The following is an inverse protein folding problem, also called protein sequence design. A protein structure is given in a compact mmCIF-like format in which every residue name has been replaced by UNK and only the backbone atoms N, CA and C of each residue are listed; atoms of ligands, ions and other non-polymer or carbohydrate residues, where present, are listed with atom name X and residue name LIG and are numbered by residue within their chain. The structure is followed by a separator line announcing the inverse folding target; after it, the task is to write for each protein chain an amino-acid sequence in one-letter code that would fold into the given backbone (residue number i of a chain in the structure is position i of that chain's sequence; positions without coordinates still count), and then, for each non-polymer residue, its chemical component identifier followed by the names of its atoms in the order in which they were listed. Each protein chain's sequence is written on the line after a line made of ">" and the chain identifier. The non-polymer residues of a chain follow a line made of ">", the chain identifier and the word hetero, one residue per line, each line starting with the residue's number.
data_IF_831331415988
#
_entry.id   IF_831331415988
#
_cell.length_a   1.000
_cell.length_b   1.000
_cell.length_c   1.000
_cell.angle_alpha   90.00
_cell.angle_beta   90.00
_cell.angle_gamma   90.00
#
_symmetry.space_group_name_H-M   'P 1'
#
loop_
_entity.id
_entity.type
_entity.pdbx_description
1 polymer ?
#
# COMPACT_ATOMS: atom_id res chain seq x y z
N UNK A 1 -7.64 -17.37 15.83
CA UNK A 1 -9.31 -17.35 14.80
C UNK A 1 -9.86 -16.23 14.32
N UNK A 2 -10.97 -16.01 15.62
CA UNK A 2 -11.73 -14.76 15.45
C UNK A 2 -11.12 -13.41 15.15
N UNK A 3 -10.17 -13.10 15.98
CA UNK A 3 -9.43 -11.70 15.88
C UNK A 3 -9.08 -11.60 14.49
N UNK A 4 -8.04 -12.74 13.96
CA UNK A 4 -7.47 -12.25 12.68
C UNK A 4 -8.79 -11.85 11.55
N UNK A 5 -9.42 -12.94 11.42
CA UNK A 5 -10.75 -13.50 10.45
C UNK A 5 -11.15 -11.87 11.00
N UNK A 6 -11.88 -11.39 12.48
CA UNK A 6 -12.48 -10.35 12.38
C UNK A 6 -11.48 -9.30 11.89
N UNK A 7 -10.79 -8.75 12.14
CA UNK A 7 -9.53 -8.00 11.67
C UNK A 7 -9.35 -8.17 10.15
N UNK A 8 -9.25 -8.97 9.84
CA UNK A 8 -9.26 -9.46 8.17
C UNK A 8 -10.47 -8.86 7.46
N UNK A 9 -11.62 -9.19 7.89
CA UNK A 9 -12.88 -8.38 7.38
C UNK A 9 -13.31 -7.22 7.38
N UNK A 10 -12.81 -6.54 8.75
CA UNK A 10 -12.83 -5.16 8.80
C UNK A 10 -11.64 -4.50 7.66
N UNK A 11 -10.72 -4.81 7.77
CA UNK A 11 -9.69 -4.53 6.38
C UNK A 11 -10.34 -4.41 5.35
N UNK A 12 -10.86 -5.91 4.82
CA UNK A 12 -11.42 -6.21 3.69
C UNK A 12 -12.49 -4.87 3.26
N UNK A 13 -13.21 -5.28 4.26
CA UNK A 13 -14.73 -4.12 4.51
C UNK A 13 -14.34 -2.58 3.78
N UNK A 14 -13.19 -2.47 4.73
CA UNK A 14 -12.53 -0.54 4.40
C UNK A 14 -12.26 -0.25 2.88
N UNK A 15 -11.45 -1.43 2.52
CA UNK A 15 -10.73 -1.40 1.41
C UNK A 15 -12.06 -1.66 0.12
N UNK A 16 -12.90 -2.38 0.18
CA UNK A 16 -14.65 -2.47 -0.11
C UNK A 16 -15.43 -1.39 0.13
N UNK A 17 -15.60 -0.48 0.71
CA UNK A 17 -16.26 0.47 1.22
C UNK A 17 -16.32 2.14 0.49
N UNK A 18 -16.66 2.41 -0.51
CA UNK A 18 -16.38 3.38 -0.87
C UNK A 18 -16.93 4.55 -0.32
N UNK A 19 -16.57 5.45 0.55
CA UNK A 19 -17.44 6.81 1.40
C UNK A 19 -18.00 6.37 2.36
N UNK A 20 -17.10 7.03 3.81
CA UNK A 20 -17.94 7.43 4.44
C UNK A 20 -18.48 8.81 4.98
N UNK A 21 -19.56 9.38 4.56
CA UNK A 21 -20.11 10.34 4.34
C UNK A 21 -19.93 11.23 5.74
N UNK A 22 -19.75 11.83 6.15
CA UNK A 22 -19.94 12.46 7.87
C UNK A 22 -20.36 13.84 7.77
N UNK A 23 -21.33 14.49 8.25
CA UNK A 23 -21.80 15.65 7.96
C UNK A 23 -22.04 16.59 6.99
N UNK A 24 -21.77 15.92 5.88
CA UNK A 24 -21.64 16.84 4.48
C UNK A 24 -20.98 16.93 3.68
N UNK A 25 -19.46 16.99 4.36
CA UNK A 25 -18.13 16.75 3.80
C UNK A 25 -17.83 15.10 3.38
N UNK A 26 -17.55 15.05 1.98
CA UNK A 26 -16.67 14.01 1.53
C UNK A 26 -15.42 14.20 1.95
N UNK A 27 -14.77 12.66 2.89
CA UNK A 27 -13.11 13.02 3.40
C UNK A 27 -13.49 11.31 2.11
N UNK A 28 -12.78 12.14 0.90
CA UNK A 28 -12.74 11.33 -0.48
C UNK A 28 -11.22 10.57 -0.05
N UNK A 29 -10.69 9.09 0.12
CA UNK A 29 -9.24 8.67 0.11
C UNK A 29 -8.59 8.85 -1.28
N UNK A 30 -9.02 9.40 -2.35
CA UNK A 30 -8.68 9.99 -3.25
C UNK A 30 -8.24 11.20 -3.58
N UNK A 31 -6.98 11.51 -4.34
CA UNK A 31 -6.62 12.50 -4.62
C UNK A 31 -7.26 13.55 -5.84
N UNK A 32 -7.62 13.24 -6.55
CA UNK A 32 -8.82 13.82 -7.43
C UNK A 32 -9.96 14.73 -6.70
N UNK A 33 -9.99 15.22 -5.05
CA UNK A 33 -10.78 15.53 -4.29
C UNK A 33 -10.29 16.49 -4.17
N UNK A 34 -9.12 16.60 -3.89
CA UNK A 34 -8.78 18.05 -3.09
C UNK A 34 -7.80 19.00 -3.84
N UNK A 35 -8.54 19.33 -5.06
CA UNK A 35 -8.10 20.89 -5.51
C UNK A 35 -8.82 21.83 -4.87
N UNK A 36 -7.99 22.75 -4.37
CA UNK A 36 -8.48 24.17 -3.96
C UNK A 36 -9.02 24.57 -4.93
N UNK A 37 -10.27 25.49 -5.18
CA UNK A 37 -10.55 26.15 -5.88
C UNK A 37 -10.04 27.32 -6.23
N UNK A 38 -9.64 27.70 -7.58
CA UNK A 38 -8.72 28.24 -8.15
C UNK A 38 -9.38 29.91 -7.83
N UNK A 39 -8.75 30.37 -6.65
CA UNK A 39 -8.67 31.69 -6.26
C UNK A 39 -8.96 32.69 -7.58
N UNK A 40 -9.78 33.41 -8.02
CA UNK A 40 -10.14 34.21 -8.63
C UNK A 40 -9.32 35.41 -8.75
N UNK A 41 -8.05 35.50 -9.48
CA UNK A 41 -7.59 37.04 -9.47
C UNK A 41 -5.67 36.66 -9.01
N UNK A 42 -5.05 35.81 -9.13
CA UNK A 42 -3.55 35.66 -8.71
C UNK A 42 -3.31 35.50 -10.16
N UNK A 43 -2.26 36.79 -10.63
CA UNK A 43 -1.35 36.77 -12.02
C UNK A 43 -0.54 35.97 -11.77
N UNK A 44 0.03 35.67 -12.90
CA UNK A 44 1.15 34.56 -12.71
C UNK A 44 2.20 34.99 -12.26
N UNK A 45 2.85 34.29 -10.95
CA UNK A 45 4.18 34.31 -10.19
C UNK A 45 5.71 33.78 -10.97
N UNK A 46 6.57 34.26 -11.13
CA UNK A 46 7.56 33.72 -11.88
C UNK A 46 7.96 32.00 -11.55
N UNK A 47 8.46 31.22 -12.44
CA UNK A 47 9.01 29.71 -12.22
C UNK A 47 10.12 29.95 -11.27
N UNK A 48 10.02 29.38 -9.96
CA UNK A 48 10.99 28.98 -9.12
C UNK A 48 10.64 27.19 -9.50
N UNK A 49 12.28 27.40 -9.30
CA UNK A 49 12.74 25.57 -9.62
C UNK A 49 12.22 24.53 -8.38
N UNK A 50 11.01 24.31 -8.23
CA UNK A 50 10.30 23.66 -8.00
C UNK A 50 10.92 22.20 -8.38
N UNK A 51 11.54 21.49 -7.50
CA UNK A 51 11.39 19.76 -8.17
C UNK A 51 10.40 19.47 -8.89
N UNK A 52 10.28 18.90 -9.86
CA UNK A 52 8.96 18.70 -10.61
C UNK A 52 8.78 16.95 -9.68
N UNK A 53 7.10 18.25 -9.48
CA UNK A 53 6.48 16.57 -8.12
C UNK A 53 6.06 16.25 -9.13
N UNK A 54 6.02 14.65 -9.71
CA UNK A 54 5.61 13.48 -9.90
C UNK A 54 4.04 13.48 -9.27
N UNK A 55 2.76 13.46 -9.37
CA UNK A 55 1.89 13.32 -8.61
C UNK A 55 1.70 11.75 -8.64
N UNK A 56 2.55 10.76 -9.70
CA UNK A 56 1.88 9.24 -9.90
C UNK A 56 2.90 8.81 -8.85
N UNK A 57 4.12 9.10 -8.65
CA UNK A 57 4.75 8.27 -7.75
C UNK A 57 4.08 8.40 -6.29
N UNK A 58 3.66 9.28 -5.67
CA UNK A 58 2.90 9.78 -4.63
C UNK A 58 1.30 9.17 -4.47
N UNK A 59 1.46 8.37 -5.52
CA UNK A 59 -0.75 7.56 -5.63
C UNK A 59 -0.32 6.49 -6.39
N UNK A 60 -0.89 5.37 -5.54
CA UNK A 60 -1.17 4.06 -6.27
C UNK A 60 -2.52 4.31 -7.01
N UNK A 61 -2.57 4.89 -7.96
CA UNK A 61 -3.53 4.71 -9.00
C UNK A 61 -4.31 3.50 -9.38
N UNK A 62 -3.39 2.32 -9.41
CA UNK A 62 -4.10 1.14 -9.15
C UNK A 62 -5.00 0.67 -8.19
N UNK A 63 -4.91 1.39 -7.30
CA UNK A 63 -5.65 1.63 -5.89
C UNK A 63 -6.65 2.48 -5.56
N UNK A 64 -7.30 2.91 -6.68
CA UNK A 64 -8.02 4.30 -6.51
C UNK A 64 -7.44 5.45 -6.40
N UNK A 65 -5.97 5.71 -6.61
CA UNK A 65 -5.43 6.85 -6.12
C UNK A 65 -5.22 7.07 -4.92
N UNK A 66 -5.09 6.29 -4.30
CA UNK A 66 -4.78 6.45 -2.31
C UNK A 66 -3.44 7.29 -2.56
N UNK A 67 -2.91 7.86 -1.87
CA UNK A 67 -1.58 8.36 -1.25
C UNK A 67 -0.98 7.15 -0.84
N UNK A 68 0.65 7.42 -0.99
CA UNK A 68 1.43 6.12 -0.85
C UNK A 68 1.55 6.13 0.56
N UNK A 69 1.76 7.29 1.66
CA UNK A 69 1.88 7.28 2.81
C UNK A 69 0.80 6.74 3.76
N UNK A 70 -0.23 6.73 2.68
CA UNK A 70 -2.04 6.23 3.94
C UNK A 70 -1.88 4.98 3.08
N UNK A 71 -1.02 4.21 2.16
CA UNK A 71 -1.06 3.15 1.61
C UNK A 71 -0.24 2.25 2.54
N UNK A 72 0.68 2.41 2.86
CA UNK A 72 1.60 2.11 3.47
C UNK A 72 1.89 1.72 5.08
N UNK A 73 0.73 2.76 5.82
CA UNK A 73 -0.26 3.10 7.31
C UNK A 73 -0.89 2.33 7.33
N UNK A 74 -1.57 1.67 6.53
CA UNK A 74 -2.49 0.87 6.66
C UNK A 74 -2.02 -0.57 6.18
N UNK A 75 -0.89 -0.80 5.49
CA UNK A 75 -0.01 -1.99 5.36
C UNK A 75 0.69 -2.26 6.59
N UNK A 76 1.12 -1.60 7.67
CA UNK A 76 1.36 -1.62 9.05
C UNK A 76 0.34 -2.23 9.64
N UNK A 77 -0.95 -1.64 9.45
CA UNK A 77 -2.02 -2.46 10.13
C UNK A 77 -2.64 -3.53 10.12
N UNK A 78 -2.67 -3.76 8.70
CA UNK A 78 -2.70 -5.13 8.23
C UNK A 78 -1.95 -6.34 8.45
N UNK A 79 -0.54 -6.38 8.18
CA UNK A 79 0.62 -6.94 8.78
C UNK A 79 0.36 -7.40 10.19
N UNK A 80 0.51 -6.25 11.47
CA UNK A 80 0.05 -5.99 12.63
C UNK A 80 -0.73 -7.19 12.82
N UNK A 81 -2.27 -6.93 11.97
CA UNK A 81 -3.38 -8.60 12.31
C UNK A 81 -2.63 -9.58 11.38
N UNK A 82 -1.83 -9.84 10.42
CA UNK A 82 -1.31 -11.18 10.05
C UNK A 82 -0.26 -12.00 10.94
N UNK A 83 0.41 -11.17 11.78
CA UNK A 83 1.61 -11.54 13.07
C UNK A 83 0.62 -12.03 14.18
N UNK A 84 -0.62 -10.98 14.74
CA UNK A 84 -1.53 -11.08 15.58
C UNK A 84 -2.04 -12.85 15.31
N UNK A 85 -2.44 -13.08 13.95
CA UNK A 85 -2.70 -14.22 13.90
C UNK A 85 -1.79 -15.54 14.49
N UNK A 86 -0.73 -14.96 13.53
CA UNK A 86 0.31 -16.41 14.19
C UNK A 86 0.24 -16.51 15.47
N UNK A 87 0.92 -15.22 16.11
CA UNK A 87 0.85 -15.25 17.30
C UNK A 87 -0.02 -15.87 18.13
N UNK A 88 -0.98 -16.15 17.53
CA UNK A 88 -2.64 -16.60 18.23
C UNK A 88 -2.20 -18.35 18.32
N UNK A 89 -1.69 -18.30 17.04
CA UNK A 89 -1.56 -20.29 17.42
C UNK A 89 -0.64 -20.90 18.33
N UNK A 90 0.59 -19.86 18.53
CA UNK A 90 1.57 -19.91 19.97
C UNK A 90 0.88 -20.00 20.88
N UNK A 91 0.04 -18.93 21.20
CA UNK A 91 -0.32 -18.30 22.54
C UNK A 91 -1.87 -19.49 23.32
N UNK A 92 -2.29 -19.84 21.93
CA UNK A 92 -4.02 -20.42 21.83
C UNK A 92 -3.92 -21.98 22.09
N UNK A 93 -2.68 -22.98 21.07
CA UNK A 93 -2.49 -23.72 20.28
C UNK A 93 -3.92 -23.92 19.29
N UNK A 94 -3.98 -22.83 18.49
CA UNK A 94 -5.22 -22.68 17.97
C UNK A 94 -4.73 -23.51 16.39
N UNK A 95 -5.75 -23.38 15.58
CA UNK A 95 -5.73 -24.41 14.42
C UNK A 95 -5.16 -23.72 13.57
N UNK A 96 -3.77 -24.62 13.04
CA UNK A 96 -2.60 -24.50 12.34
C UNK A 96 -3.20 -23.83 11.03
N UNK A 97 -4.09 -24.13 10.55
CA UNK A 97 -4.58 -22.78 9.37
C UNK A 97 -4.70 -21.97 9.38
N UNK A 98 -4.69 -21.27 10.59
CA UNK A 98 -4.95 -19.81 10.98
C UNK A 98 -3.83 -18.94 10.95
N UNK A 99 -2.68 -19.82 11.32
CA UNK A 99 -1.21 -19.28 11.05
C UNK A 99 -0.86 -19.29 9.77
N UNK A 100 -0.61 -20.52 9.26
CA UNK A 100 -0.45 -20.96 7.74
C UNK A 100 -1.42 -20.12 6.51
N UNK A 101 -2.73 -19.29 7.00
CA UNK A 101 -3.18 -18.69 6.03
C UNK A 101 -2.32 -16.89 6.22
N UNK A 102 -2.66 -16.68 7.77
CA UNK A 102 -1.95 -15.03 7.81
C UNK A 102 -0.59 -15.59 7.04
N UNK A 103 0.18 -16.14 7.66
CA UNK A 103 1.88 -16.66 6.83
C UNK A 103 1.61 -15.94 5.14
N UNK A 104 0.34 -16.97 4.48
CA UNK A 104 0.51 -16.99 3.44
C UNK A 104 0.14 -15.56 2.79
N UNK A 105 -0.81 -14.85 3.40
CA UNK A 105 -0.85 -13.52 3.52
C UNK A 105 0.26 -12.08 3.45
N UNK A 106 1.05 -12.21 4.56
CA UNK A 106 2.42 -11.80 4.27
C UNK A 106 2.94 -12.02 3.04
N UNK A 107 3.47 -13.54 2.60
CA UNK A 107 4.10 -13.56 1.61
C UNK A 107 3.46 -13.38 0.17
N UNK A 108 2.38 -13.11 0.54
CA UNK A 108 1.44 -13.07 -1.03
C UNK A 108 1.60 -11.30 -1.22
N UNK A 109 1.36 -10.62 -0.10
CA UNK A 109 0.80 -9.29 -0.41
C UNK A 109 2.73 -8.26 -0.54
N UNK A 110 3.50 -9.04 -0.12
CA UNK A 110 5.13 -8.57 0.26
C UNK A 110 5.18 -8.77 -1.34
N UNK A 111 5.02 -10.13 -2.11
CA UNK A 111 5.43 -10.06 -3.49
C UNK A 111 5.10 -9.35 -4.50
N UNK A 112 3.07 -9.17 -4.13
CA UNK A 112 2.84 -8.53 -5.30
C UNK A 112 3.04 -6.87 -5.18
N UNK A 113 3.28 -6.75 -3.96
CA UNK A 113 3.39 -4.97 -3.53
C UNK A 113 4.66 -4.87 -4.36
N UNK A 114 5.78 -5.14 -4.12
CA UNK A 114 6.86 -5.44 -4.91
C UNK A 114 7.19 -5.92 -6.05
N UNK A 115 6.95 -6.76 -7.08
CA UNK A 115 6.86 -7.10 -8.15
C UNK A 115 5.96 -6.21 -9.39
N UNK A 116 4.53 -6.52 -8.93
CA UNK A 116 3.05 -5.55 -9.95
C UNK A 116 2.88 -4.40 -9.18
N UNK A 117 3.24 -3.80 -8.40
CA UNK A 117 2.74 -2.60 -7.86
C UNK A 117 3.85 -1.83 -8.00
N UNK A 118 5.30 -1.46 -7.24
CA UNK A 118 6.00 -1.03 -7.67
C UNK A 118 7.53 -0.89 -8.19
N UNK A 119 7.76 -2.52 -8.38
CA UNK A 119 9.05 -2.37 -9.68
C UNK A 119 8.54 -2.58 -10.80
N UNK A 120 7.35 -3.21 -11.54
CA UNK A 120 6.82 -3.52 -12.88
C UNK A 120 7.09 -1.69 -13.12
N UNK A 121 6.13 -0.92 -12.45
CA UNK A 121 6.13 0.49 -13.54
C UNK A 121 7.46 1.86 -13.22
N UNK A 122 8.07 0.67 -12.64
CA UNK A 122 9.72 1.38 -12.28
C UNK A 122 9.64 2.36 -11.08
N UNK A 123 8.72 2.06 -10.19
CA UNK A 123 8.86 3.29 -8.99
C UNK A 123 10.25 2.81 -8.09
N UNK A 124 10.42 3.78 -7.49
CA UNK A 124 11.43 3.45 -6.21
C UNK A 124 11.24 2.80 -5.36
N UNK A 125 11.79 1.42 -4.47
CA UNK A 125 11.51 1.02 -3.21
C UNK A 125 10.52 1.76 -2.51
N UNK A 126 9.27 1.22 -1.73
CA UNK A 126 8.11 1.36 -1.14
C UNK A 126 7.77 2.92 -1.77
N UNK A 127 7.72 3.40 -3.03
CA UNK A 127 7.44 4.91 -3.29
C UNK A 127 8.61 5.98 -2.43
N UNK A 128 9.61 5.53 -1.91
CA UNK A 128 10.02 6.61 -1.09
C UNK A 128 9.45 6.38 1.33
N UNK A 129 8.50 5.71 1.36
CA UNK A 129 8.12 5.58 2.48
C UNK A 129 9.18 4.44 3.07
N UNK A 130 10.42 4.66 3.08
CA UNK A 130 11.45 4.22 3.84
C UNK A 130 11.13 3.85 5.68
N UNK A 131 10.37 4.72 6.08
CA UNK A 131 10.32 4.28 7.83
C UNK A 131 8.97 3.47 7.94
N UNK A 132 7.57 3.31 7.13
CA UNK A 132 6.68 2.30 7.20
C UNK A 132 7.65 1.26 6.70
N UNK A 133 7.97 1.21 6.06
CA UNK A 133 9.09 0.13 5.41
C UNK A 133 9.64 -0.84 6.52
N UNK A 134 10.11 -0.18 7.12
CA UNK A 134 11.25 -0.50 8.44
C UNK A 134 10.50 -0.99 9.66
N UNK A 135 9.03 -0.19 9.86
CA UNK A 135 8.24 -0.79 10.58
C UNK A 135 7.59 -1.99 10.29
N UNK A 136 7.00 -2.02 9.04
CA UNK A 136 6.75 -3.48 8.32
C UNK A 136 7.63 -4.96 8.71
N UNK A 137 8.60 -4.29 8.11
CA UNK A 137 10.15 -5.40 8.36
C UNK A 137 10.34 -5.66 9.79
N UNK A 138 10.28 -5.02 11.05
CA UNK A 138 10.25 -5.06 12.25
C UNK A 138 9.55 -6.01 12.57
N UNK A 139 7.67 -5.69 12.50
CA UNK A 139 6.98 -6.90 12.70
C UNK A 139 6.66 -7.92 12.12
N UNK A 140 7.29 -8.03 11.01
CA UNK A 140 6.92 -9.14 10.50
C UNK A 140 8.30 -10.15 10.51
N UNK A 141 9.55 -9.67 11.35
CA UNK A 141 10.92 -10.21 11.57
C UNK A 141 11.82 -10.23 10.24
N UNK A 142 11.27 -9.31 9.29
CA UNK A 142 11.94 -9.33 8.27
C UNK A 142 11.19 -10.27 6.82
N UNK A 143 10.58 -11.44 7.10
CA UNK A 143 9.76 -11.90 6.34
C UNK A 143 9.28 -11.46 5.38
N UNK A 144 8.14 -10.22 5.62
CA UNK A 144 7.85 -9.07 4.08
C UNK A 144 8.83 -8.89 3.60
N UNK A 145 9.82 -7.99 3.98
CA UNK A 145 11.25 -7.05 3.05
C UNK A 145 11.80 -8.27 2.14
N UNK A 146 12.09 -9.82 2.78
CA UNK A 146 12.88 -10.28 1.67
C UNK A 146 11.60 -10.60 0.78
N UNK A 147 10.48 -11.36 0.49
CA UNK A 147 9.80 -11.55 -0.20
C UNK A 147 9.28 -10.15 -1.01
N UNK A 148 9.35 -8.86 -0.39
CA UNK A 148 8.64 -7.83 -1.19
C UNK A 148 9.95 -7.29 -2.02
N UNK A 149 11.41 -7.51 -1.58
CA UNK A 149 12.37 -7.20 -2.07
C UNK A 149 12.85 -8.52 -3.65
N UNK A 150 12.37 -9.85 -3.24
CA UNK A 150 12.38 -10.47 -4.17
C UNK A 150 11.57 -10.50 -5.29
N UNK A 151 10.13 -9.85 -5.11
CA UNK A 151 9.73 -9.47 -6.33
C UNK A 151 9.89 -8.13 -6.68
N UNK A 152 10.39 -7.39 -6.10
CA UNK A 152 10.99 -6.02 -6.56
C UNK A 152 12.23 -5.92 -7.71
N UNK A 153 13.32 -6.87 -7.08
CA UNK A 153 13.75 -7.26 -8.24
C UNK A 153 14.12 -8.13 -9.28
N UNK A 154 12.79 -9.11 -8.91
CA UNK A 154 12.19 -9.66 -10.28
C UNK A 154 11.14 -9.06 -11.06
N UNK A 155 10.53 -8.50 -10.48
CA UNK A 155 9.95 -7.34 -11.17
C UNK A 155 10.41 -5.94 -12.35
N UNK A 156 11.80 -5.66 -11.56
CA UNK A 156 12.71 -5.35 -12.76
C UNK A 156 13.14 -5.59 -13.91
N UNK A 157 13.59 -7.07 -13.67
CA UNK A 157 14.20 -7.75 -14.49
C UNK A 157 13.26 -8.18 -15.68
N UNK A 158 11.49 -8.53 -15.18
CA UNK A 158 10.77 -8.40 -15.96
C UNK A 158 9.75 -7.94 -15.71
N UNK A 159 9.38 -6.36 -16.72
CA UNK A 159 7.96 -5.99 -16.42
C UNK A 159 7.00 -6.49 -16.72
N UNK A 160 5.99 -6.51 -16.16
CA UNK A 160 5.08 -7.03 -16.28
C UNK A 160 3.99 -5.98 -17.80
N UNK A 161 4.60 -4.68 -17.77
CA UNK A 161 4.25 -4.00 -19.01
C UNK A 161 5.48 -4.05 -19.88
N UNK A 162 5.42 -5.18 -20.80
CA UNK A 162 6.11 -5.48 -22.28
C UNK A 162 5.74 -4.53 -23.22
N UNK A 163 6.21 -3.29 -23.42
CA UNK A 163 6.18 -2.25 -24.51
C UNK A 163 4.91 -1.90 -25.33
N UNK A 164 3.61 -1.65 -24.51
CA UNK A 164 3.49 -0.61 -26.09
C UNK A 164 4.06 0.11 -26.53
N UNK A 165 4.89 0.53 -27.46
CA UNK A 165 5.44 1.58 -28.02
C UNK A 165 6.08 0.69 -29.60
N UNK A 166 4.90 0.55 -29.96
CA UNK A 166 5.18 0.55 -31.95
C UNK A 166 3.82 0.21 -32.38
N UNK A 167 2.93 1.40 -32.84
CA UNK A 167 2.73 1.43 -33.98
C UNK A 167 1.71 2.56 -33.86
#
# INVERSE_FOLDING_TARGET
>A
MAMFASGMTVFTAYFYTPYIKIRGKIYAFHIDDSRPDPSSGASPAPANDEPSYDPAQDAYRALGGTTASKMWWLMIFAMALCVLGVAEYFHFRDSLWSAVSAAAVVVVVAALFGYAVDASPGYPIARGQYLQFAIVSVITAGVFTIFYLCGYFAGKRWPLHRAESSE
#
